data_IF_791890417035
#
_entry.id   IF_791890417035
#
_cell.length_a   1.000
_cell.length_b   1.000
_cell.length_c   1.000
_cell.angle_alpha   90.00
_cell.angle_beta   90.00
_cell.angle_gamma   90.00
#
_symmetry.space_group_name_H-M   'P 1'
#
loop_
_entity.id
_entity.type
_entity.pdbx_description
1 polymer ?
#
# COMPACT_ATOMS: atom_id res chain seq x y z
N UNK A 1 29.18 -2.87 75.97
CA UNK A 1 30.26 -1.78 75.57
C UNK A 1 30.99 -1.87 75.05
N UNK A 2 31.52 -0.39 74.80
CA UNK A 2 32.93 -0.21 73.92
C UNK A 2 32.75 0.10 72.27
N UNK A 3 32.49 1.07 71.56
CA UNK A 3 33.61 1.89 70.50
C UNK A 3 34.67 0.96 70.51
N UNK A 4 35.57 0.88 68.88
CA UNK A 4 36.78 1.62 68.82
C UNK A 4 36.66 1.89 67.15
N UNK A 5 36.92 2.82 66.87
CA UNK A 5 37.17 3.66 65.38
C UNK A 5 38.26 2.69 64.75
N UNK A 6 38.31 2.61 63.68
CA UNK A 6 39.35 2.13 62.63
C UNK A 6 38.61 2.66 60.97
N UNK A 7 38.56 4.15 61.03
CA UNK A 7 38.45 4.33 59.51
C UNK A 7 38.47 5.54 59.45
N UNK A 8 40.07 5.31 58.65
CA UNK A 8 40.54 6.42 58.24
C UNK A 8 41.59 6.02 57.23
N UNK A 9 41.84 4.93 57.03
CA UNK A 9 43.75 4.42 56.33
C UNK A 9 43.79 4.27 54.48
N UNK A 10 42.55 4.19 54.24
CA UNK A 10 42.58 3.53 53.08
C UNK A 10 41.74 4.31 51.48
N UNK A 11 41.20 5.29 51.91
CA UNK A 11 41.04 6.86 51.54
C UNK A 11 41.83 7.47 50.97
N UNK A 12 43.09 7.65 51.82
CA UNK A 12 44.11 8.74 51.13
C UNK A 12 44.82 8.34 50.23
N UNK A 13 45.45 6.46 50.33
CA UNK A 13 46.29 5.75 49.31
C UNK A 13 45.56 5.69 47.30
N UNK A 14 44.55 5.75 47.47
CA UNK A 14 43.57 5.73 46.11
C UNK A 14 43.60 7.21 45.77
N UNK A 15 43.47 8.47 46.39
CA UNK A 15 43.25 9.19 45.55
C UNK A 15 44.63 10.30 45.16
N UNK A 16 46.11 9.59 45.75
CA UNK A 16 47.21 10.09 45.26
C UNK A 16 47.98 9.21 44.20
N UNK A 17 47.08 7.80 43.82
CA UNK A 17 47.55 7.42 42.66
C UNK A 17 46.91 7.60 41.30
N UNK A 18 45.58 8.52 41.31
CA UNK A 18 44.98 9.35 40.44
C UNK A 18 45.06 10.99 39.50
N UNK A 19 45.93 11.08 41.22
CA UNK A 19 46.40 12.78 40.54
C UNK A 19 47.26 13.37 39.61
N UNK A 20 48.47 12.12 40.01
CA UNK A 20 50.17 12.06 39.17
C UNK A 20 49.56 11.72 37.43
N UNK A 21 48.90 10.59 37.28
CA UNK A 21 48.71 10.15 35.99
C UNK A 21 47.46 11.70 34.97
N UNK A 22 47.00 12.33 35.68
CA UNK A 22 45.66 12.86 35.65
C UNK A 22 46.78 14.98 35.38
N UNK A 23 47.18 14.82 35.81
CA UNK A 23 48.40 15.83 35.91
C UNK A 23 49.34 15.59 34.88
N UNK A 24 49.82 14.65 34.54
CA UNK A 24 50.98 14.52 33.65
C UNK A 24 50.10 14.78 32.17
N UNK A 25 48.94 14.20 31.99
CA UNK A 25 48.24 14.08 31.00
C UNK A 25 47.88 15.37 30.46
N UNK A 26 47.43 16.25 31.38
CA UNK A 26 47.15 17.79 31.73
C UNK A 26 48.03 18.18 30.69
N UNK A 27 49.92 18.17 31.22
CA UNK A 27 50.59 18.32 30.94
C UNK A 27 51.43 18.74 29.64
N UNK A 28 50.67 17.21 29.41
CA UNK A 28 51.18 16.54 28.29
C UNK A 28 50.18 17.62 26.97
N UNK A 29 48.85 17.57 27.31
CA UNK A 29 47.91 17.90 26.18
C UNK A 29 47.88 19.52 26.22
N UNK A 30 48.61 20.33 27.56
CA UNK A 30 49.43 21.79 27.67
C UNK A 30 50.82 22.20 26.44
N UNK A 31 51.65 21.34 26.79
CA UNK A 31 52.41 20.92 25.46
C UNK A 31 52.09 21.12 24.29
N UNK A 32 51.65 20.05 24.00
CA UNK A 32 50.95 20.04 22.59
C UNK A 32 50.03 21.20 22.12
N UNK A 33 49.15 21.73 23.03
CA UNK A 33 48.47 22.66 22.62
C UNK A 33 49.94 24.15 22.42
N UNK A 34 50.36 24.31 23.22
CA UNK A 34 51.79 25.32 23.22
C UNK A 34 52.90 25.29 22.09
N UNK A 35 53.29 24.06 21.74
CA UNK A 35 54.24 23.49 20.76
C UNK A 35 54.04 23.77 19.84
N UNK A 36 52.58 23.98 18.72
CA UNK A 36 51.80 24.37 17.90
C UNK A 36 52.20 23.12 16.83
N UNK A 37 52.64 22.06 17.23
CA UNK A 37 53.25 20.77 16.16
C UNK A 37 52.31 20.18 15.06
N UNK A 38 50.77 20.41 15.33
CA UNK A 38 49.64 20.00 14.74
C UNK A 38 49.07 21.11 14.03
N UNK A 39 49.76 22.78 14.40
CA UNK A 39 49.68 23.56 13.23
C UNK A 39 50.33 24.05 11.58
N UNK A 40 51.64 23.05 11.54
CA UNK A 40 52.52 23.25 10.74
C UNK A 40 52.76 22.37 9.45
N UNK A 41 51.31 21.23 9.29
CA UNK A 41 51.81 20.48 7.86
C UNK A 41 50.32 20.65 7.11
N UNK A 42 49.41 21.39 7.20
CA UNK A 42 48.20 21.90 6.73
C UNK A 42 48.54 23.40 6.67
N UNK A 43 49.06 23.91 6.37
CA UNK A 43 49.23 25.44 5.51
C UNK A 43 49.34 25.38 4.17
N UNK A 44 48.63 24.74 3.23
CA UNK A 44 48.75 24.91 2.17
C UNK A 44 48.16 26.72 2.16
N UNK A 45 48.49 27.26 1.83
CA UNK A 45 48.36 28.89 0.85
C UNK A 45 46.60 28.85 0.53
N UNK A 46 45.65 29.23 0.44
CA UNK A 46 44.55 29.43 -0.23
C UNK A 46 45.08 29.70 -1.72
N UNK A 47 44.94 29.15 -2.52
CA UNK A 47 44.86 29.57 -3.38
C UNK A 47 44.70 27.80 -4.42
N UNK A 48 43.13 27.71 -5.27
CA UNK A 48 42.58 26.46 -5.62
C UNK A 48 42.31 25.81 -5.31
N UNK A 49 41.19 25.58 -3.97
CA UNK A 49 39.88 24.27 -3.39
C UNK A 49 38.84 24.60 -4.74
N UNK A 50 38.70 24.97 -5.39
CA UNK A 50 37.62 25.13 -6.58
C UNK A 50 38.31 24.45 -7.60
N UNK A 51 39.60 23.70 -8.18
CA UNK A 51 39.35 22.95 -9.25
C UNK A 51 39.47 21.44 -8.79
N UNK A 52 39.88 21.15 -7.27
CA UNK A 52 40.31 19.78 -7.05
C UNK A 52 38.53 19.25 -6.98
N UNK A 53 37.86 19.94 -5.61
CA UNK A 53 36.44 19.68 -5.73
C UNK A 53 35.14 19.58 -7.81
N UNK A 54 35.88 20.47 -8.06
CA UNK A 54 35.02 20.31 -9.73
C UNK A 54 35.19 18.58 -10.23
N UNK A 55 36.84 18.62 -10.42
CA UNK A 55 37.24 17.21 -10.92
C UNK A 55 36.56 16.42 -9.84
N UNK A 56 36.51 16.24 -8.59
CA UNK A 56 35.85 15.00 -7.70
C UNK A 56 34.33 14.91 -8.55
N UNK A 57 33.55 15.86 -8.45
CA UNK A 57 32.33 16.04 -8.45
C UNK A 57 32.31 15.64 -9.75
N UNK A 58 33.08 16.09 -10.81
CA UNK A 58 32.89 15.65 -12.73
C UNK A 58 33.15 14.31 -12.49
N UNK A 59 34.08 13.40 -12.10
CA UNK A 59 34.41 12.32 -11.90
C UNK A 59 33.25 11.04 -11.34
N UNK A 60 32.61 11.95 -9.91
CA UNK A 60 31.67 10.83 -9.32
C UNK A 60 30.31 10.63 -10.65
N UNK A 61 30.12 12.12 -10.75
CA UNK A 61 29.06 11.99 -12.17
C UNK A 61 29.03 11.01 -13.85
N UNK A 62 30.77 11.17 -13.82
CA UNK A 62 31.03 10.40 -15.05
C UNK A 62 30.86 8.62 -14.68
N UNK A 63 30.91 8.20 -13.39
CA UNK A 63 30.84 6.88 -12.84
C UNK A 63 29.52 6.56 -12.75
N UNK A 64 28.68 7.46 -12.74
CA UNK A 64 27.46 6.67 -12.48
C UNK A 64 27.02 6.11 -13.52
N UNK A 65 26.65 5.05 -13.15
CA UNK A 65 26.51 3.40 -14.38
C UNK A 65 24.57 3.44 -14.20
N UNK A 66 24.27 3.21 -15.43
CA UNK A 66 22.76 2.76 -15.73
C UNK A 66 22.69 1.11 -16.04
N UNK A 67 21.89 0.36 -15.34
CA UNK A 67 21.41 -0.52 -15.12
C UNK A 67 20.29 -0.66 -15.46
N UNK A 68 19.75 -1.49 -16.77
CA UNK A 68 18.17 -2.29 -17.25
C UNK A 68 17.04 -2.32 -15.95
N UNK A 69 15.99 -1.77 -15.81
CA UNK A 69 14.61 -1.75 -15.07
C UNK A 69 14.52 -3.42 -15.14
N UNK A 70 14.27 -4.19 -16.55
CA UNK A 70 13.80 -5.47 -16.57
C UNK A 70 15.06 -6.17 -17.34
N UNK A 71 15.00 -7.45 -16.64
CA UNK A 71 15.95 -8.61 -17.72
C UNK A 71 14.65 -10.00 -17.62
N UNK A 72 14.75 -10.47 -19.60
CA UNK A 72 13.54 -10.60 -19.89
C UNK A 72 13.63 -12.48 -19.49
N UNK A 73 15.24 -12.68 -18.73
CA UNK A 73 15.23 -14.31 -18.40
C UNK A 73 14.82 -14.00 -16.84
N UNK A 74 14.81 -13.09 -15.95
CA UNK A 74 13.86 -12.66 -14.51
C UNK A 74 12.76 -12.17 -14.56
N UNK A 75 11.59 -12.14 -13.31
CA UNK A 75 10.49 -11.68 -13.37
C UNK A 75 10.46 -10.44 -13.21
N UNK A 76 9.73 -9.07 -13.24
CA UNK A 76 9.57 -7.73 -13.15
C UNK A 76 9.74 -7.46 -11.47
N UNK A 77 8.95 -8.25 -10.65
CA UNK A 77 9.09 -7.91 -9.41
C UNK A 77 10.65 -8.21 -8.53
N UNK A 78 11.67 -9.09 -9.13
CA UNK A 78 12.48 -9.21 -8.83
C UNK A 78 13.99 -8.39 -9.42
N UNK A 79 13.70 -7.90 -10.88
CA UNK A 79 14.85 -7.63 -11.27
C UNK A 79 14.82 -5.79 -11.36
N UNK A 80 13.39 -5.11 -11.26
CA UNK A 80 13.66 -4.00 -11.15
C UNK A 80 14.10 -3.10 -9.83
N UNK A 81 15.30 -2.59 -10.26
CA UNK A 81 15.81 -1.78 -9.04
C UNK A 81 16.90 -3.18 -8.48
N UNK A 82 17.21 -4.24 -8.95
CA UNK A 82 18.08 -5.12 -8.47
C UNK A 82 19.20 -4.88 -7.74
N UNK A 83 19.89 -4.13 -7.68
CA UNK A 83 20.97 -4.14 -7.19
C UNK A 83 21.23 -3.64 -5.70
N UNK A 84 19.31 -3.81 -5.26
CA UNK A 84 19.81 -3.53 -3.68
C UNK A 84 18.46 -4.04 -3.02
N UNK A 85 18.60 -4.79 -1.75
CA UNK A 85 17.73 -5.35 -1.27
C UNK A 85 16.84 -4.42 -0.46
N UNK A 86 15.66 -5.01 -1.09
CA UNK A 86 14.16 -4.19 -0.55
C UNK A 86 14.35 -4.86 0.71
N UNK A 87 14.14 -3.65 1.75
CA UNK A 87 13.77 -4.33 3.31
C UNK A 87 11.88 -4.46 3.73
N UNK A 88 11.81 -5.02 5.09
CA UNK A 88 10.51 -5.10 5.81
C UNK A 88 10.64 -4.29 7.16
N UNK A 89 10.69 -3.16 6.84
CA UNK A 89 11.37 -2.13 7.78
C UNK A 89 10.57 -1.28 8.87
N UNK A 90 9.91 -0.82 9.61
CA UNK A 90 9.75 -2.26 10.74
C UNK A 90 9.32 -3.80 10.04
N UNK A 91 9.58 -4.81 10.78
CA UNK A 91 9.31 -6.20 10.57
C UNK A 91 7.62 -5.98 10.45
N UNK A 92 7.23 -6.86 9.59
CA UNK A 92 5.86 -7.02 8.71
C UNK A 92 5.06 -6.29 8.43
N UNK A 93 5.87 -4.83 7.68
CA UNK A 93 5.61 -3.68 6.76
C UNK A 93 5.70 -4.50 5.32
N UNK A 94 5.36 -3.53 4.15
CA UNK A 94 5.69 -4.05 2.65
C UNK A 94 7.28 -3.73 2.98
N UNK A 95 7.56 -4.79 1.55
CA UNK A 95 8.84 -4.52 1.24
C UNK A 95 9.25 -3.17 0.74
N UNK A 96 10.28 -2.46 0.39
CA UNK A 96 10.34 -1.16 0.05
C UNK A 96 11.77 -1.18 0.19
N UNK A 97 12.11 0.09 -1.36
CA UNK A 97 13.23 0.87 -1.18
C UNK A 97 13.38 2.22 -1.15
N UNK A 98 14.20 2.87 0.30
CA UNK A 98 13.65 4.54 0.40
C UNK A 98 15.57 5.11 -0.07
N UNK A 99 15.37 6.09 -0.74
CA UNK A 99 16.03 6.69 -1.07
C UNK A 99 15.82 8.43 -0.89
N UNK A 100 16.80 9.02 -0.35
CA UNK A 100 18.36 8.59 -0.60
C UNK A 100 18.15 8.08 0.58
N UNK A 101 19.04 6.73 1.20
CA UNK A 101 18.85 6.22 2.56
C UNK A 101 20.43 5.25 2.60
N UNK A 102 20.53 5.03 3.77
CA UNK A 102 21.88 4.15 4.00
C UNK A 102 22.35 3.08 3.35
N UNK A 103 21.13 2.41 3.18
CA UNK A 103 21.48 1.01 2.18
C UNK A 103 21.76 1.70 0.52
N UNK A 104 21.36 3.32 0.11
CA UNK A 104 21.56 3.93 -1.37
C UNK A 104 22.66 4.39 -0.96
N UNK A 105 23.51 4.39 0.53
CA UNK A 105 24.58 5.40 0.78
C UNK A 105 24.70 6.59 0.43
N UNK A 106 23.33 7.31 0.72
CA UNK A 106 22.82 8.41 0.33
C UNK A 106 22.60 9.18 -0.97
N UNK A 107 23.12 7.80 -1.49
CA UNK A 107 22.58 8.54 -3.41
C UNK A 107 21.13 8.54 -3.54
N UNK A 108 20.25 9.08 -4.53
CA UNK A 108 19.30 9.32 -5.17
C UNK A 108 18.45 8.38 -5.89
N UNK A 109 17.88 8.02 -6.50
CA UNK A 109 17.30 7.52 -7.86
C UNK A 109 16.97 8.29 -8.81
N UNK A 110 17.57 7.62 -9.60
CA UNK A 110 17.43 7.91 -11.02
C UNK A 110 16.96 6.85 -12.41
N UNK A 111 16.01 7.42 -12.66
CA UNK A 111 15.47 6.74 -13.99
C UNK A 111 15.96 7.31 -15.46
N UNK A 112 15.62 6.60 -15.81
CA UNK A 112 15.76 7.00 -17.68
C UNK A 112 14.98 5.97 -18.09
N UNK A 113 14.10 6.44 -18.73
CA UNK A 113 12.19 5.88 -18.91
C UNK A 113 11.96 5.99 -19.76
N UNK A 114 12.21 5.92 -21.20
CA UNK A 114 12.04 6.41 -22.40
C UNK A 114 10.73 5.79 -23.12
N UNK A 115 10.76 4.07 -22.72
CA UNK A 115 9.82 3.41 -23.48
C UNK A 115 8.36 3.18 -22.22
N UNK A 116 7.23 2.97 -22.81
CA UNK A 116 5.82 2.71 -22.69
C UNK A 116 5.81 0.89 -22.90
N UNK A 117 6.50 0.94 -23.94
CA UNK A 117 5.82 -1.19 -24.74
C UNK A 117 7.00 -1.44 -24.49
N UNK A 118 8.42 -1.09 -23.56
CA UNK A 118 9.19 -2.46 -23.56
C UNK A 118 10.02 -1.89 -22.62
N UNK A 119 9.98 -2.46 -21.15
CA UNK A 119 10.71 -2.01 -20.12
C UNK A 119 11.70 -2.56 -20.12
N UNK A 120 12.88 -3.53 -21.02
CA UNK A 120 14.25 -3.65 -21.58
C UNK A 120 14.59 -2.10 -21.71
N UNK A 121 13.84 -1.42 -22.82
CA UNK A 121 14.88 0.14 -22.43
C UNK A 121 14.61 1.25 -21.70
N UNK A 122 14.35 0.50 -20.53
CA UNK A 122 14.12 1.29 -19.57
C UNK A 122 15.21 1.21 -18.29
N UNK A 123 15.93 1.91 -17.76
CA UNK A 123 17.16 2.06 -16.77
C UNK A 123 17.35 2.78 -15.21
N UNK A 124 17.61 2.37 -14.62
CA UNK A 124 18.28 3.05 -13.31
C UNK A 124 19.69 3.40 -13.08
N UNK A 125 19.57 4.27 -12.24
CA UNK A 125 21.30 5.03 -11.20
C UNK A 125 21.09 5.49 -10.36
N UNK A 126 21.92 5.39 -9.45
CA UNK A 126 21.83 5.84 -8.07
C UNK A 126 23.38 6.81 -8.20
N UNK A 127 22.72 8.09 -7.51
CA UNK A 127 23.26 9.30 -7.75
C UNK A 127 23.54 10.11 -6.85
N UNK A 128 24.84 10.82 -6.41
CA UNK A 128 25.03 11.95 -5.20
C UNK A 128 24.21 12.90 -5.75
N UNK A 129 23.51 13.49 -4.34
CA UNK A 129 22.14 15.28 -5.19
C UNK A 129 23.54 16.11 -5.79
N UNK A 130 25.23 16.07 -5.43
CA UNK A 130 25.49 17.06 -6.42
C UNK A 130 26.51 16.66 -7.43
N UNK A 131 26.38 15.23 -7.91
CA UNK A 131 27.01 14.47 -8.55
C UNK A 131 25.73 13.88 -9.82
N UNK A 132 24.61 14.40 -10.11
CA UNK A 132 23.92 13.77 -10.54
C UNK A 132 24.26 13.70 -12.37
N UNK A 133 23.45 12.91 -12.95
CA UNK A 133 24.12 12.75 -14.70
C UNK A 133 23.92 13.54 -15.35
N UNK A 134 24.91 14.07 -16.46
CA UNK A 134 24.63 15.35 -17.11
C UNK A 134 23.72 15.55 -17.90
N UNK A 135 22.19 15.71 -17.71
CA UNK A 135 21.32 17.05 -18.46
C UNK A 135 20.66 16.02 -17.08
N UNK A 136 20.84 15.78 -16.23
CA UNK A 136 19.77 14.84 -15.84
C UNK A 136 18.51 15.79 -15.13
N UNK A 137 17.08 15.95 -15.00
CA UNK A 137 16.82 16.61 -14.08
C UNK A 137 15.83 15.96 -13.15
N UNK A 138 16.20 16.96 -11.43
CA UNK A 138 16.46 16.87 -10.31
C UNK A 138 14.75 17.11 -10.03
N UNK A 139 13.73 16.24 -9.52
CA UNK A 139 12.41 16.20 -9.10
C UNK A 139 12.06 16.55 -7.67
N UNK A 140 11.67 17.38 -7.58
CA UNK A 140 11.77 17.82 -6.05
C UNK A 140 10.78 17.29 -5.06
N UNK A 141 10.51 16.72 -3.79
CA UNK A 141 9.99 16.18 -2.82
C UNK A 141 9.69 14.65 -3.04
N UNK A 142 9.24 13.83 -2.68
CA UNK A 142 8.85 12.59 -2.13
C UNK A 142 7.56 12.08 -3.68
N UNK A 143 8.75 10.95 -4.30
CA UNK A 143 8.30 10.05 -5.45
C UNK A 143 7.38 9.17 -5.06
N UNK A 144 6.52 8.30 -5.29
CA UNK A 144 6.16 7.02 -4.85
C UNK A 144 6.19 6.54 -6.35
N UNK A 145 6.86 5.13 -6.24
CA UNK A 145 7.67 4.36 -7.27
C UNK A 145 6.85 2.98 -7.38
N UNK A 146 6.12 2.58 -8.29
CA UNK A 146 5.23 1.38 -8.46
C UNK A 146 5.66 0.41 -9.44
N UNK A 147 6.44 -0.80 -9.16
CA UNK A 147 6.29 -1.69 -10.05
C UNK A 147 5.25 -3.00 -9.88
N UNK A 148 4.67 -3.59 -10.74
CA UNK A 148 3.81 -4.33 -10.58
C UNK A 148 3.87 -5.50 -11.68
N UNK A 149 3.09 -6.74 -11.65
CA UNK A 149 3.72 -7.34 -12.67
C UNK A 149 1.56 -7.84 -13.38
N UNK A 150 1.09 -6.62 -12.67
CA UNK A 150 -0.47 -6.27 -12.71
C UNK A 150 -0.55 -5.15 -13.33
N UNK A 151 -1.66 -4.92 -14.43
CA UNK A 151 -2.22 -3.69 -14.93
C UNK A 151 -2.77 -2.77 -13.83
N UNK A 152 -2.41 -1.48 -13.69
CA UNK A 152 -3.05 -0.21 -12.98
C UNK A 152 -4.57 0.08 -13.66
N UNK A 153 -4.78 -0.33 -14.49
CA UNK A 153 -6.44 -0.16 -14.65
C UNK A 153 -7.30 -1.10 -14.13
N UNK A 154 -7.28 -1.90 -13.99
CA UNK A 154 -7.70 -2.92 -13.24
C UNK A 154 -7.90 -2.72 -11.41
N UNK A 155 -8.87 -2.72 -11.46
CA UNK A 155 -9.04 -2.07 -9.68
C UNK A 155 -8.87 -2.60 -8.59
N UNK A 156 -8.42 -4.80 -8.71
CA UNK A 156 -8.15 -5.74 -8.16
C UNK A 156 -6.41 -5.30 -7.91
N UNK A 157 -5.86 -5.55 -9.32
CA UNK A 157 -4.54 -5.50 -9.68
C UNK A 157 -3.84 -3.84 -9.30
N UNK A 158 -4.58 -2.94 -9.37
CA UNK A 158 -3.46 -2.14 -8.69
C UNK A 158 -4.12 -1.60 -7.25
N UNK A 159 -5.46 -1.68 -6.58
CA UNK A 159 -5.29 -1.58 -5.38
C UNK A 159 -4.20 -2.61 -4.46
N UNK A 160 -3.77 -3.59 -4.67
CA UNK A 160 -2.67 -4.84 -4.59
C UNK A 160 -1.00 -3.73 -4.52
N UNK A 161 -0.87 -2.93 -5.56
CA UNK A 161 0.09 -1.87 -5.55
C UNK A 161 -0.14 -0.47 -4.77
N UNK A 162 -1.50 -0.37 -4.52
CA UNK A 162 -1.36 0.92 -3.58
C UNK A 162 -1.25 0.46 -2.29
N UNK A 163 -1.88 -0.76 -1.91
CA UNK A 163 -2.18 -0.86 0.02
C UNK A 163 -0.34 -0.35 0.73
N UNK A 164 0.65 -1.42 0.12
CA UNK A 164 1.97 -0.83 0.34
C UNK A 164 2.36 0.57 0.89
N UNK A 165 1.59 1.37 -0.27
CA UNK A 165 2.00 2.67 0.15
C UNK A 165 1.01 3.28 1.06
N UNK A 166 -0.05 2.87 0.77
CA UNK A 166 -0.78 3.33 2.03
C UNK A 166 -0.42 3.30 3.29
N UNK A 167 0.18 2.15 3.77
CA UNK A 167 0.59 1.75 4.84
C UNK A 167 1.68 2.36 5.31
N UNK A 168 2.49 2.31 4.64
CA UNK A 168 4.49 3.14 4.76
C UNK A 168 3.53 4.88 5.17
N UNK A 169 2.84 5.25 4.38
CA UNK A 169 2.23 6.71 4.33
C UNK A 169 1.56 6.87 5.69
N UNK A 170 0.42 5.78 5.83
CA UNK A 170 -0.07 6.12 7.64
C UNK A 170 0.70 6.02 8.10
N UNK A 171 2.12 5.34 8.31
CA UNK A 171 3.07 4.87 9.22
C UNK A 171 3.86 5.93 9.44
N UNK A 172 4.39 6.94 8.84
CA UNK A 172 5.23 7.57 8.47
C UNK A 172 4.11 9.06 9.38
N UNK A 173 3.26 9.05 9.53
CA UNK A 173 2.57 10.03 10.07
C UNK A 173 1.89 11.06 9.45
N UNK A 174 1.61 10.47 7.59
CA UNK A 174 1.39 11.23 6.54
C UNK A 174 2.10 12.58 6.28
N UNK A 175 3.51 12.23 7.04
CA UNK A 175 4.40 13.75 7.12
C UNK A 175 4.54 14.51 5.54
N UNK A 176 5.12 13.17 4.99
CA UNK A 176 5.72 13.57 3.72
C UNK A 176 4.17 12.66 2.43
N UNK A 177 3.49 13.87 1.67
CA UNK A 177 2.84 13.35 0.77
C UNK A 177 3.38 14.08 -0.68
N UNK A 178 3.21 12.52 -1.91
CA UNK A 178 4.15 12.52 -2.88
C UNK A 178 3.72 13.43 -3.68
N UNK A 179 4.55 14.18 -4.06
CA UNK A 179 4.64 15.29 -5.12
C UNK A 179 4.76 14.35 -6.62
N UNK A 180 4.55 13.19 -6.94
CA UNK A 180 4.59 12.39 -7.91
C UNK A 180 4.41 10.96 -7.45
N UNK A 181 3.82 10.09 -9.21
CA UNK A 181 3.61 8.63 -8.90
C UNK A 181 4.45 8.43 -10.21
N UNK A 182 5.31 7.86 -10.44
CA UNK A 182 6.14 6.89 -11.16
C UNK A 182 5.85 5.32 -11.14
N UNK A 183 4.95 5.17 -11.88
CA UNK A 183 4.08 4.13 -12.33
C UNK A 183 4.86 2.91 -13.39
N UNK A 184 5.09 1.72 -12.95
CA UNK A 184 5.85 1.15 -14.30
C UNK A 184 4.94 -0.67 -13.92
N UNK A 185 4.84 -0.95 -15.39
CA UNK A 185 4.17 -2.71 -15.01
C UNK A 185 5.55 -3.47 -16.01
N UNK A 186 5.72 -4.41 -15.71
CA UNK A 186 6.90 -4.85 -16.14
C UNK A 186 7.68 -4.22 -16.70
N UNK A 187 8.21 -2.91 -15.83
CA UNK A 187 9.25 -2.31 -16.05
C UNK A 187 8.76 -1.12 -16.64
N UNK A 188 7.82 -1.23 -17.75
CA UNK A 188 7.28 -0.26 -18.82
C UNK A 188 6.47 1.02 -18.25
N UNK A 189 6.74 2.23 -18.50
CA UNK A 189 5.94 3.75 -17.96
C UNK A 189 4.32 3.07 -17.80
N UNK A 190 3.69 3.69 -17.19
CA UNK A 190 2.50 3.87 -16.98
C UNK A 190 1.89 5.26 -16.92
N UNK A 191 1.07 5.78 -17.43
CA UNK A 191 0.14 6.72 -17.22
C UNK A 191 -0.51 7.39 -16.68
N UNK A 192 -0.70 6.41 -15.76
CA UNK A 192 -1.95 6.60 -14.63
C UNK A 192 -2.51 5.16 -14.27
N UNK A 193 -3.60 4.96 -13.56
CA UNK A 193 -4.20 3.87 -12.93
C UNK A 193 -5.84 4.27 -13.34
N UNK A 194 -6.82 3.84 -12.63
CA UNK A 194 -7.80 3.39 -13.23
C UNK A 194 -8.40 4.72 -12.29
N UNK A 195 -9.90 5.51 -13.22
CA UNK A 195 -10.04 6.56 -11.94
C UNK A 195 -10.69 6.25 -10.72
N UNK A 196 -11.13 5.11 -10.58
CA UNK A 196 -11.36 4.71 -9.55
C UNK A 196 -10.23 4.53 -8.20
N UNK A 197 -8.85 4.21 -8.76
CA UNK A 197 -7.92 4.17 -8.21
C UNK A 197 -6.94 5.28 -7.96
N UNK A 198 -7.07 6.41 -8.89
CA UNK A 198 -6.84 7.80 -8.43
C UNK A 198 -7.63 8.17 -7.76
N UNK A 199 -8.88 8.39 -7.30
CA UNK A 199 -9.82 8.83 -6.42
C UNK A 199 -9.51 8.34 -4.87
N UNK A 200 -9.18 6.90 -5.20
CA UNK A 200 -8.36 6.30 -3.41
C UNK A 200 -7.00 6.66 -3.21
N UNK A 201 -6.51 7.12 -4.51
CA UNK A 201 -4.76 7.46 -3.96
C UNK A 201 -4.92 8.64 -3.41
N UNK A 202 -5.60 9.98 -4.18
CA UNK A 202 -6.09 11.32 -3.68
C UNK A 202 -6.64 11.44 -2.29
N UNK A 203 -7.39 10.44 -2.39
CA UNK A 203 -8.43 10.49 -0.70
C UNK A 203 -7.07 9.85 0.45
N UNK A 204 -6.69 8.92 0.01
CA UNK A 204 -5.35 8.45 1.04
C UNK A 204 -4.04 9.33 1.28
N UNK A 205 -4.32 10.18 0.27
CA UNK A 205 -2.95 11.19 0.07
C UNK A 205 -3.57 12.65 0.59
N UNK A 206 -4.35 12.58 0.16
CA UNK A 206 -4.93 14.46 0.78
C UNK A 206 -4.24 14.83 -0.52
N UNK A 207 -3.81 14.84 -1.54
CA UNK A 207 -3.11 15.78 -2.33
C UNK A 207 -3.90 14.82 -4.21
N UNK A 208 -3.77 15.84 -4.95
CA UNK A 208 -4.09 15.36 -6.26
C UNK A 208 -2.84 14.51 -6.65
N UNK A 209 -3.23 13.44 -7.86
CA UNK A 209 -1.94 12.59 -8.48
C UNK A 209 -1.69 12.72 -9.30
N UNK A 210 -0.24 13.32 -9.37
CA UNK A 210 0.25 13.63 -10.51
C UNK A 210 1.17 12.48 -11.12
N UNK A 211 1.13 12.38 -12.13
CA UNK A 211 2.09 11.08 -12.41
C UNK A 211 3.46 11.53 -13.19
N UNK A 212 4.71 11.05 -13.09
CA UNK A 212 5.85 11.04 -13.86
C UNK A 212 5.74 10.46 -15.21
N UNK A 213 5.50 11.36 -16.22
CA UNK A 213 5.50 10.70 -17.52
C UNK A 213 6.65 9.99 -18.15
N UNK A 214 7.95 10.43 -17.21
CA UNK A 214 9.28 11.02 -18.12
C UNK A 214 9.63 11.56 -19.61
N UNK A 215 8.25 12.54 -19.97
CA UNK A 215 8.21 12.77 -21.24
C UNK A 215 8.51 11.89 -23.02
N UNK A 216 8.70 10.59 -22.77
CA UNK A 216 9.11 9.46 -23.14
C UNK A 216 10.74 9.95 -23.70
N UNK A 217 11.60 11.10 -22.98
CA UNK A 217 12.26 11.60 -23.08
C UNK A 217 13.54 10.40 -22.71
N UNK A 218 14.81 10.33 -23.31
CA UNK A 218 16.20 10.04 -22.94
C UNK A 218 16.79 10.44 -21.60
N UNK A 219 16.30 11.85 -21.30
CA UNK A 219 16.97 12.40 -20.45
C UNK A 219 16.52 12.36 -19.00
N UNK A 220 17.87 11.54 -18.39
CA UNK A 220 17.24 10.98 -16.71
C UNK A 220 16.57 11.70 -15.74
N UNK A 221 15.81 11.21 -15.00
CA UNK A 221 14.92 11.99 -13.68
C UNK A 221 15.37 11.15 -12.61
N UNK A 222 16.09 12.30 -11.64
CA UNK A 222 16.18 12.10 -10.13
C UNK A 222 15.67 12.66 -9.36
N UNK A 223 15.13 11.21 -8.59
CA UNK A 223 14.22 11.95 -7.24
C UNK A 223 14.82 12.18 -5.59
N UNK A 224 14.50 13.76 -5.41
CA UNK A 224 15.16 14.09 -4.20
C UNK A 224 14.61 13.37 -3.26
N UNK A 225 13.64 12.42 -3.48
CA UNK A 225 13.23 11.22 -2.14
C UNK A 225 12.15 10.32 -3.03
N UNK A 226 12.32 9.20 -2.86
CA UNK A 226 11.80 8.26 -3.36
C UNK A 226 11.41 6.98 -2.65
N UNK A 227 10.19 6.49 -2.38
CA UNK A 227 9.58 5.07 -1.94
C UNK A 227 9.23 4.16 -3.24
N UNK A 228 10.08 3.24 -3.19
CA UNK A 228 9.86 1.60 -4.25
C UNK A 228 8.76 0.51 -3.59
N UNK A 229 7.87 0.03 -4.12
CA UNK A 229 7.70 -0.74 -4.14
C UNK A 229 7.56 -1.70 -5.08
N UNK A 230 7.96 -2.86 -5.13
CA UNK A 230 8.08 -4.01 -6.50
C UNK A 230 7.22 -5.30 -6.17
N UNK A 231 7.05 -5.43 -4.91
CA UNK A 231 6.87 -6.63 -4.60
C UNK A 231 5.07 -6.86 -4.19
N UNK A 232 4.45 -5.83 -4.79
CA UNK A 232 3.09 -5.18 -3.48
C UNK A 232 2.86 -5.67 -2.60
N UNK A 233 2.16 -6.21 -1.63
CA UNK A 233 1.92 -6.44 -0.34
C UNK A 233 3.03 -7.77 0.13
N UNK A 234 3.84 -7.90 -0.39
CA UNK A 234 5.28 -9.00 0.07
C UNK A 234 5.45 -8.11 1.53
N UNK A 235 5.56 -9.31 2.39
CA UNK A 235 6.07 -8.66 3.64
C UNK A 235 5.04 -8.09 4.55
N UNK A 236 4.04 -7.98 3.86
CA UNK A 236 3.32 -7.47 4.96
C UNK A 236 2.38 -8.19 5.99
N UNK A 237 2.34 -8.02 7.02
CA UNK A 237 1.73 -9.33 8.74
C UNK A 237 -0.23 -8.50 8.48
N UNK A 238 -0.88 -9.88 8.99
CA UNK A 238 -2.12 -9.23 8.45
C UNK A 238 -2.75 -8.21 9.23
N UNK A 239 -1.81 -7.39 10.66
CA UNK A 239 -2.21 -6.39 11.23
C UNK A 239 -2.07 -5.15 10.17
N UNK A 240 -0.88 -5.04 9.72
CA UNK A 240 -0.46 -4.11 8.64
C UNK A 240 -1.41 -3.98 7.74
N UNK A 241 -1.97 -4.95 7.12
CA UNK A 241 -2.97 -5.15 5.75
C UNK A 241 -4.31 -4.63 6.54
N UNK A 242 -4.67 -4.68 7.94
CA UNK A 242 -5.90 -4.82 8.23
C UNK A 242 -5.35 -3.05 8.38
N UNK A 243 -4.59 -2.53 9.02
CA UNK A 243 -4.86 -0.97 9.25
C UNK A 243 -4.37 -0.38 7.47
N UNK A 244 -3.66 -1.03 6.81
CA UNK A 244 -3.74 -0.61 5.64
C UNK A 244 -5.09 -0.09 4.82
N UNK A 245 -5.76 -1.22 4.75
CA UNK A 245 -7.50 -1.34 4.88
C UNK A 245 -8.22 -0.14 5.61
N UNK A 246 -7.93 -0.18 6.87
CA UNK A 246 -8.65 0.89 7.43
C UNK A 246 -8.31 2.37 7.29
N UNK A 247 -7.35 2.34 6.85
CA UNK A 247 -7.08 4.02 6.98
C UNK A 247 -7.14 4.37 5.26
N UNK A 248 -7.17 3.80 4.25
CA UNK A 248 -7.63 3.90 3.30
C UNK A 248 -9.32 3.76 2.87
N UNK A 249 -9.93 3.32 4.20
CA UNK A 249 -11.25 3.54 3.90
C UNK A 249 -11.61 4.86 4.72
N UNK A 250 -10.94 4.99 6.14
CA UNK A 250 -11.32 6.24 6.59
C UNK A 250 -11.30 7.47 5.69
N UNK A 251 -9.95 7.47 5.08
CA UNK A 251 -9.48 8.77 4.52
C UNK A 251 -10.91 8.73 2.89
N UNK A 252 -10.77 7.66 2.66
CA UNK A 252 -12.02 7.46 1.24
C UNK A 252 -13.62 8.23 1.92
N UNK A 253 -13.67 7.94 2.86
CA UNK A 253 -15.04 8.33 3.90
C UNK A 253 -14.90 10.04 3.88
N UNK A 254 -13.70 10.42 4.89
CA UNK A 254 -13.43 11.71 5.19
C UNK A 254 -13.38 12.30 4.21
N UNK A 255 -13.65 11.86 2.67
CA UNK A 255 -12.74 12.51 1.31
C UNK A 255 -14.91 12.56 0.75
N UNK A 256 -15.42 11.76 0.78
CA UNK A 256 -16.65 11.66 0.16
C UNK A 256 -17.68 12.30 1.39
N UNK A 257 -17.67 13.20 2.50
CA UNK A 257 -18.46 13.43 3.93
C UNK A 257 -19.65 12.33 4.12
N UNK A 258 -18.83 11.04 4.26
CA UNK A 258 -19.50 10.02 5.00
C UNK A 258 -19.55 10.41 6.46
N UNK A 259 -20.81 11.00 6.91
CA UNK A 259 -20.76 11.03 8.50
C UNK A 259 -20.58 9.84 9.42
N UNK A 260 -20.02 9.34 10.32
CA UNK A 260 -20.72 8.39 10.89
C UNK A 260 -22.07 7.78 11.15
N UNK A 261 -22.36 6.93 11.25
CA UNK A 261 -23.85 6.33 11.11
C UNK A 261 -24.18 6.84 12.67
N UNK A 262 -25.55 7.90 12.20
CA UNK A 262 -26.15 8.72 13.83
C UNK A 262 -26.40 7.15 14.20
N UNK A 263 -26.96 7.68 15.80
CA UNK A 263 -27.78 6.52 16.60
C UNK A 263 -28.96 5.95 16.26
N UNK A 264 -29.21 5.77 14.78
CA UNK A 264 -29.78 4.60 14.61
C UNK A 264 -30.12 3.45 15.04
N UNK A 265 -30.85 2.77 14.67
CA UNK A 265 -30.79 1.51 15.16
C UNK A 265 -29.68 0.58 14.97
N UNK A 266 -28.55 0.47 15.71
CA UNK A 266 -27.21 -0.33 15.46
C UNK A 266 -27.62 -1.33 15.32
N UNK A 267 -28.60 -2.07 15.73
CA UNK A 267 -28.91 -3.73 15.40
C UNK A 267 -29.57 -3.88 13.92
N UNK A 268 -29.83 -2.70 13.05
CA UNK A 268 -30.42 -2.71 11.70
C UNK A 268 -29.47 -3.44 10.91
N UNK A 269 -30.02 -4.33 9.88
CA UNK A 269 -29.11 -5.26 9.14
C UNK A 269 -29.04 -4.61 7.39
N UNK A 270 -28.11 -4.23 6.88
CA UNK A 270 -28.04 -3.04 5.49
C UNK A 270 -27.29 -4.07 4.44
N UNK A 271 -28.10 -4.67 3.79
CA UNK A 271 -27.98 -5.72 2.58
C UNK A 271 -27.41 -4.77 1.32
N UNK A 272 -26.98 -4.84 0.93
CA UNK A 272 -26.26 -4.44 -0.77
C UNK A 272 -26.03 -5.26 -1.86
N UNK A 273 -27.08 -5.85 -2.83
CA UNK A 273 -26.45 -6.38 -4.21
C UNK A 273 -26.13 -5.24 -4.87
N UNK A 274 -24.86 -5.56 -5.26
CA UNK A 274 -23.91 -4.55 -5.85
C UNK A 274 -24.15 -4.82 -7.73
N UNK A 275 -24.98 -5.03 -8.47
CA UNK A 275 -24.60 -5.32 -10.03
C UNK A 275 -23.77 -4.65 -10.77
N UNK A 276 -23.58 -5.74 -12.12
CA UNK A 276 -22.59 -4.70 -13.29
C UNK A 276 -23.53 -5.45 -14.10
N UNK A 277 -23.19 -4.65 -15.49
CA UNK A 277 -23.30 -4.79 -16.60
C UNK A 277 -22.33 -5.89 -17.71
N UNK A 278 -22.94 -6.54 -18.42
CA UNK A 278 -21.73 -7.45 -19.63
C UNK A 278 -21.44 -8.80 -19.00
N UNK A 279 -20.32 -8.81 -19.13
CA UNK A 279 -19.53 -9.58 -18.88
C UNK A 279 -19.73 -9.82 -17.02
N UNK A 280 -20.26 -12.04 -16.70
CA UNK A 280 -20.70 -11.46 -15.70
C UNK A 280 -21.49 -11.28 -15.10
N UNK A 281 -22.16 -10.60 -15.35
CA UNK A 281 -24.06 -9.93 -15.09
C UNK A 281 -24.92 -10.66 -14.85
N UNK A 282 -25.86 -10.85 -13.49
CA UNK A 282 -26.82 -11.88 -13.47
C UNK A 282 -28.34 -12.10 -15.12
N UNK A 283 -28.45 -13.26 -15.46
CA UNK A 283 -29.46 -13.00 -16.44
C UNK A 283 -30.53 -12.94 -16.22
N UNK A 284 -31.00 -12.57 -14.49
CA UNK A 284 -32.14 -12.51 -14.13
C UNK A 284 -31.92 -11.17 -13.01
N UNK A 285 -31.44 -9.98 -12.90
CA UNK A 285 -31.18 -9.52 -11.58
C UNK A 285 -32.58 -8.99 -10.61
N UNK A 286 -34.03 -9.27 -11.38
CA UNK A 286 -35.08 -8.90 -10.50
C UNK A 286 -35.20 -10.33 -10.10
N UNK A 287 -35.28 -11.38 -10.15
CA UNK A 287 -35.27 -13.22 -9.48
C UNK A 287 -34.46 -12.73 -8.26
N UNK A 288 -32.90 -12.62 -8.55
CA UNK A 288 -32.20 -12.14 -7.50
C UNK A 288 -32.30 -11.63 -6.76
N UNK A 289 -32.50 -10.30 -6.94
CA UNK A 289 -33.30 -9.38 -5.85
C UNK A 289 -34.72 -9.95 -5.02
N UNK A 290 -35.34 -10.39 -5.69
CA UNK A 290 -36.49 -10.77 -4.87
C UNK A 290 -36.46 -11.77 -3.86
N UNK A 291 -35.65 -12.95 -4.51
CA UNK A 291 -35.15 -13.92 -3.33
C UNK A 291 -34.24 -13.28 -1.97
N UNK A 292 -33.43 -11.90 -2.28
CA UNK A 292 -32.54 -11.50 -0.91
C UNK A 292 -33.39 -10.89 -0.50
N UNK A 293 -34.42 -10.31 -0.69
CA UNK A 293 -35.51 -8.84 -0.58
C UNK A 293 -36.73 -9.62 0.53
N UNK A 294 -37.30 -10.98 0.17
CA UNK A 294 -37.80 -11.88 0.77
C UNK A 294 -37.43 -12.56 1.92
N UNK A 295 -35.73 -13.24 1.86
CA UNK A 295 -34.97 -13.38 3.47
C UNK A 295 -34.69 -12.01 4.30
N UNK A 296 -34.39 -11.00 3.67
CA UNK A 296 -34.23 -9.80 4.14
C UNK A 296 -35.67 -9.28 5.33
N UNK A 297 -36.37 -9.44 4.15
CA UNK A 297 -37.99 -9.24 5.20
C UNK A 297 -38.06 -10.23 6.47
N UNK A 298 -37.49 -10.96 6.76
CA UNK A 298 -38.12 -12.00 7.35
C UNK A 298 -37.25 -11.77 8.71
N UNK A 299 -36.02 -10.92 8.41
CA UNK A 299 -34.65 -10.21 9.72
C UNK A 299 -35.18 -9.01 10.37
N UNK A 300 -35.81 -8.60 11.77
CA UNK A 300 -36.00 -7.56 11.88
C UNK A 300 -35.48 -6.51 11.51
N UNK A 301 -36.14 -5.18 11.34
CA UNK A 301 -35.07 -4.42 10.93
C UNK A 301 -34.01 -4.20 9.63
N UNK A 302 -34.07 -5.45 8.92
CA UNK A 302 -32.90 -5.94 7.97
C UNK A 302 -33.51 -4.72 6.76
N UNK A 303 -32.44 -4.01 5.61
CA UNK A 303 -32.73 -3.35 4.75
C UNK A 303 -32.07 -4.03 3.25
N UNK A 304 -32.77 -3.95 2.44
CA UNK A 304 -32.09 -4.50 1.10
C UNK A 304 -32.20 -3.06 0.09
N UNK A 305 -31.02 -3.14 -0.45
CA UNK A 305 -30.03 -2.16 -1.31
C UNK A 305 -29.94 -2.54 -2.60
N UNK A 306 -30.54 -2.29 -4.02
CA UNK A 306 -30.28 -2.99 -5.21
C UNK A 306 -29.06 -1.71 -5.72
N UNK A 307 -27.78 -1.78 -6.17
CA UNK A 307 -27.33 -0.92 -6.93
C UNK A 307 -26.27 -1.45 -8.31
N UNK A 308 -26.10 -0.60 -9.04
CA UNK A 308 -25.45 -1.28 -10.42
C UNK A 308 -24.08 -0.24 -10.32
N UNK A 309 -22.70 -1.38 -9.99
CA UNK A 309 -21.42 -0.50 -9.62
C UNK A 309 -21.01 0.53 -10.92
N UNK A 310 -21.53 0.68 -12.41
CA UNK A 310 -21.41 1.21 -13.45
C UNK A 310 -21.77 2.53 -13.45
N UNK A 311 -23.06 2.21 -12.46
CA UNK A 311 -23.59 3.56 -12.57
C UNK A 311 -23.28 4.87 -10.94
N UNK A 312 -22.36 4.23 -10.13
CA UNK A 312 -22.08 5.13 -9.33
C UNK A 312 -20.48 5.97 -9.79
N UNK A 313 -20.81 7.30 -8.92
CA UNK A 313 -19.21 7.54 -8.67
C UNK A 313 -18.65 6.99 -7.68
N UNK A 314 -17.46 7.78 -7.39
CA UNK A 314 -16.67 6.96 -6.45
C UNK A 314 -17.04 7.01 -5.70
N UNK A 315 -17.49 8.63 -4.86
CA UNK A 315 -17.87 8.67 -3.56
C UNK A 315 -19.47 8.48 -3.60
N UNK A 316 -19.97 7.72 -4.19
CA UNK A 316 -21.40 6.93 -4.15
C UNK A 316 -20.98 5.80 -3.84
N UNK A 317 -20.33 4.80 -3.99
CA UNK A 317 -19.70 3.78 -3.84
C UNK A 317 -19.02 3.88 -3.00
N UNK A 318 -18.54 4.68 -2.25
CA UNK A 318 -17.72 4.75 -0.42
C UNK A 318 -19.15 5.10 0.36
N UNK A 319 -19.95 5.85 -0.32
CA UNK A 319 -21.31 6.49 0.61
C UNK A 319 -22.43 4.95 0.85
N UNK A 320 -22.51 4.47 0.04
CA UNK A 320 -23.33 3.11 -0.06
C UNK A 320 -22.42 1.90 0.88
N UNK A 321 -20.89 1.56 0.31
CA UNK A 321 -20.84 0.65 0.68
C UNK A 321 -20.11 0.66 2.44
N UNK A 322 -20.05 1.70 2.91
CA UNK A 322 -19.96 2.14 4.40
C UNK A 322 -21.25 1.80 5.13
N UNK A 323 -22.47 2.46 4.26
CA UNK A 323 -23.95 1.83 5.13
C UNK A 323 -24.08 0.26 4.51
N UNK A 324 -23.01 -0.56 4.10
CA UNK A 324 -23.23 -1.88 3.90
C UNK A 324 -22.87 -3.07 5.08
N UNK A 325 -23.57 -3.65 5.18
CA UNK A 325 -23.05 -5.11 6.73
C UNK A 325 -23.13 -6.30 5.79
N UNK A 326 -24.00 -6.59 4.85
CA UNK A 326 -23.52 -7.64 3.56
C UNK A 326 -23.65 -7.28 2.38
N UNK A 327 -22.71 -7.81 2.10
CA UNK A 327 -22.35 -7.69 0.28
C UNK A 327 -22.80 -9.06 -0.56
N UNK A 328 -23.72 -8.65 -1.38
CA UNK A 328 -23.62 -9.53 -2.87
C UNK A 328 -23.37 -9.06 -4.07
N UNK A 329 -22.42 -9.90 -4.46
CA UNK A 329 -21.98 -9.56 -5.92
C UNK A 329 -21.44 -11.01 -6.70
N UNK A 330 -21.34 -10.60 -7.90
CA UNK A 330 -20.64 -11.25 -8.96
C UNK A 330 -19.39 -11.38 -8.93
N UNK A 331 -18.42 -12.50 -9.39
CA UNK A 331 -16.89 -11.95 -8.98
C UNK A 331 -16.72 -11.02 -9.79
N UNK A 332 -15.64 -9.98 -9.69
CA UNK A 332 -15.08 -8.74 -10.56
C UNK A 332 -15.11 -7.67 -10.37
N UNK A 333 -14.20 -6.44 -10.98
CA UNK A 333 -13.65 -5.29 -10.06
C UNK A 333 -14.21 -4.86 -9.56
N UNK A 334 -15.81 -4.92 -9.90
CA UNK A 334 -16.26 -4.15 -8.96
C UNK A 334 -16.55 -4.45 -6.98
N UNK A 335 -16.17 -5.84 -6.97
CA UNK A 335 -16.02 -6.11 -5.63
C UNK A 335 -14.93 -5.87 -5.05
N UNK A 336 -13.66 -5.03 -5.67
CA UNK A 336 -12.99 -4.50 -4.97
C UNK A 336 -13.50 -3.35 -4.21
N UNK A 337 -14.80 -2.38 -4.04
CA UNK A 337 -15.55 -1.79 -3.48
C UNK A 337 -15.79 -2.07 -1.43
N UNK A 338 -15.71 -3.61 -1.72
CA UNK A 338 -15.06 -4.42 -0.03
C UNK A 338 -14.46 -3.44 0.76
N UNK A 339 -13.32 -2.43 0.12
CA UNK A 339 -12.81 -1.65 0.76
C UNK A 339 -13.13 -1.01 1.99
N UNK A 340 -14.31 -0.29 1.17
CA UNK A 340 -15.57 0.63 2.04
C UNK A 340 -16.08 -0.14 3.02
N UNK A 341 -16.59 -1.15 3.17
CA UNK A 341 -17.25 -2.02 4.31
C UNK A 341 -16.42 -1.75 5.35
N UNK A 342 -17.20 -1.71 6.54
CA UNK A 342 -16.88 -2.05 8.13
C UNK A 342 -16.58 -3.48 8.32
N UNK A 343 -15.36 -3.31 9.27
CA UNK A 343 -14.84 -4.72 9.85
C UNK A 343 -16.02 -5.62 10.09
N UNK A 344 -15.68 -6.51 9.94
CA UNK A 344 -16.79 -8.02 10.26
C UNK A 344 -18.01 -7.57 9.49
N UNK A 345 -18.22 -6.82 8.35
CA UNK A 345 -19.38 -7.24 7.24
C UNK A 345 -18.80 -8.64 6.44
N UNK A 346 -20.20 -8.65 6.09
CA UNK A 346 -20.03 -10.13 5.26
C UNK A 346 -19.94 -9.91 3.87
N UNK A 347 -19.59 -10.86 2.98
CA UNK A 347 -19.58 -10.82 1.02
C UNK A 347 -20.29 -12.71 1.12
N UNK A 348 -20.72 -12.25 0.08
CA UNK A 348 -21.46 -13.30 -0.96
C UNK A 348 -20.61 -12.91 -2.63
N UNK A 349 -19.92 -14.02 -3.12
CA UNK A 349 -19.68 -13.93 -4.37
C UNK A 349 -20.29 -15.22 -5.44
N UNK A 350 -20.54 -14.67 -6.39
CA UNK A 350 -21.05 -15.52 -7.63
C UNK A 350 -20.22 -15.52 -8.98
N UNK A 351 -20.13 -16.57 -9.30
CA UNK A 351 -19.13 -17.04 -10.46
C UNK A 351 -20.08 -17.51 -11.49
N UNK A 352 -20.01 -17.54 -12.97
CA UNK A 352 -20.59 -17.93 -14.04
C UNK A 352 -20.00 -19.24 -14.21
N UNK A 353 -20.83 -20.37 -15.08
CA UNK A 353 -20.24 -21.74 -15.06
C UNK A 353 -18.78 -21.72 -15.47
N UNK A 354 -17.75 -22.98 -14.87
CA UNK A 354 -16.71 -23.26 -15.29
C UNK A 354 -15.51 -22.59 -14.43
N UNK A 355 -15.73 -21.48 -13.70
CA UNK A 355 -14.47 -20.24 -12.82
C UNK A 355 -14.26 -21.44 -11.35
N UNK A 356 -15.01 -22.43 -11.33
CA UNK A 356 -14.38 -23.48 -10.34
C UNK A 356 -13.55 -24.36 -10.76
N UNK A 357 -13.69 -24.62 -11.92
CA UNK A 357 -12.45 -25.84 -12.54
C UNK A 357 -11.54 -25.00 -13.06
N UNK A 358 -11.40 -24.01 -13.56
CA UNK A 358 -10.43 -23.15 -14.63
C UNK A 358 -9.87 -21.94 -14.25
N UNK A 359 -10.31 -21.02 -13.52
CA UNK A 359 -9.79 -19.64 -13.07
C UNK A 359 -8.81 -20.00 -12.31
N UNK A 360 -8.44 -21.22 -11.55
CA UNK A 360 -7.11 -21.15 -10.54
C UNK A 360 -7.30 -20.12 -9.68
N UNK A 361 -6.08 -19.97 -8.88
CA UNK A 361 -6.37 -18.87 -7.75
C UNK A 361 -7.07 -17.76 -7.42
N UNK A 362 -7.21 -17.30 -9.32
CA UNK A 362 -7.99 -15.81 -9.41
C UNK A 362 -9.48 -15.87 -8.93
N UNK A 363 -9.84 -16.87 -8.49
CA UNK A 363 -11.50 -17.26 -7.81
C UNK A 363 -11.42 -16.97 -6.44
N UNK A 364 -10.53 -16.89 -5.92
CA UNK A 364 -9.61 -16.83 -4.81
C UNK A 364 -8.94 -15.02 -4.03
N UNK A 365 -9.51 -14.73 -5.15
CA UNK A 365 -9.07 -13.07 -5.13
C UNK A 365 -9.44 -12.25 -3.82
N UNK A 366 -11.36 -12.10 -3.64
CA UNK A 366 -12.24 -11.65 -2.72
C UNK A 366 -12.28 -12.62 -1.42
N UNK A 367 -11.51 -13.81 -1.83
CA UNK A 367 -11.52 -14.54 -0.08
C UNK A 367 -10.43 -13.78 0.29
N UNK A 368 -9.59 -13.54 -0.57
CA UNK A 368 -8.16 -13.11 0.44
C UNK A 368 -8.52 -11.37 0.69
N UNK A 369 -9.33 -10.75 0.15
CA UNK A 369 -9.70 -9.35 0.26
C UNK A 369 -10.44 -9.12 1.48
N UNK A 370 -11.24 -10.08 1.34
CA UNK A 370 -12.25 -10.16 2.56
C UNK A 370 -11.34 -10.09 4.05
N UNK A 371 -10.70 -11.10 4.04
CA UNK A 371 -9.86 -11.89 5.29
C UNK A 371 -8.85 -10.75 5.78
N UNK A 372 -7.94 -10.23 4.55
CA UNK A 372 -7.18 -8.77 4.42
C UNK A 372 -7.69 -7.18 4.99
N UNK A 373 -9.40 -7.10 4.90
CA UNK A 373 -9.88 -6.11 4.76
C UNK A 373 -10.50 -6.19 6.33
N UNK A 374 -10.57 -7.26 7.02
CA UNK A 374 -10.88 -7.73 8.51
C UNK A 374 -12.58 -7.83 8.01
N UNK A 375 -12.73 -8.58 6.90
CA UNK A 375 -14.43 -8.64 6.33
C UNK A 375 -14.50 -10.55 6.55
N UNK A 376 -15.54 -10.89 6.82
CA UNK A 376 -15.96 -12.29 6.70
C UNK A 376 -16.38 -12.78 4.91
N UNK A 377 -15.78 -13.96 4.30
CA UNK A 377 -16.31 -14.60 3.16
C UNK A 377 -17.27 -15.53 3.43
N UNK A 378 -18.33 -15.35 3.22
CA UNK A 378 -19.69 -15.97 3.95
C UNK A 378 -20.26 -17.26 2.79
N UNK A 379 -19.19 -16.85 1.70
CA UNK A 379 -19.78 -18.25 0.79
C UNK A 379 -19.47 -17.72 -0.94
N UNK A 380 -19.19 -18.52 -1.69
CA UNK A 380 -19.09 -18.34 -3.36
C UNK A 380 -20.15 -19.59 -3.73
N UNK A 381 -20.68 -18.85 -5.04
CA UNK A 381 -21.47 -19.61 -5.69
C UNK A 381 -21.27 -19.84 -7.07
N UNK A 382 -20.74 -20.84 -7.56
CA UNK A 382 -20.43 -21.31 -8.88
C UNK A 382 -21.77 -21.85 -9.96
N UNK A 383 -22.01 -21.00 -10.79
CA UNK A 383 -23.33 -21.57 -11.45
C UNK A 383 -23.24 -23.15 -12.19
N UNK A 384 -24.21 -23.66 -11.85
CA UNK A 384 -23.89 -25.30 -12.33
C UNK A 384 -24.49 -25.33 -13.73
N UNK A 385 -25.47 -24.79 -14.05
CA UNK A 385 -25.93 -24.47 -15.05
C UNK A 385 -26.07 -23.54 -16.31
N UNK A 386 -25.06 -22.48 -16.13
CA UNK A 386 -24.55 -21.66 -17.31
C UNK A 386 -24.66 -22.15 -18.43
N UNK A 387 -24.55 -21.05 -19.59
CA UNK A 387 -24.14 -21.23 -20.56
C UNK A 387 -22.66 -22.43 -20.86
N UNK A 388 -22.70 -23.10 -21.91
CA UNK A 388 -21.79 -23.94 -22.36
C UNK A 388 -20.82 -23.28 -23.28
N UNK A 389 -19.32 -23.46 -23.13
CA UNK A 389 -18.39 -22.72 -24.05
C UNK A 389 -17.96 -24.03 -25.55
N UNK A 390 -18.98 -24.23 -26.53
CA UNK A 390 -18.15 -25.07 -26.97
C UNK A 390 -17.05 -24.26 -28.02
N UNK A 391 -16.29 -25.13 -28.70
CA UNK A 391 -14.79 -24.65 -29.54
C UNK A 391 -13.87 -23.73 -29.19
N UNK A 392 -13.77 -23.64 -28.05
CA UNK A 392 -12.66 -22.50 -27.86
C UNK A 392 -11.32 -23.22 -27.02
N UNK A 393 -10.24 -22.43 -27.40
CA UNK A 393 -9.14 -23.33 -27.14
C UNK A 393 -8.45 -22.19 -26.09
N UNK A 394 -8.96 -21.01 -25.39
CA UNK A 394 -8.90 -20.73 -24.35
C UNK A 394 -9.82 -20.92 -23.75
N UNK A 395 -10.49 -21.79 -22.85
CA UNK A 395 -11.59 -22.15 -22.47
C UNK A 395 -11.84 -21.18 -21.18
N UNK A 396 -11.05 -20.90 -20.74
CA UNK A 396 -10.95 -19.86 -19.27
C UNK A 396 -11.66 -18.34 -20.11
N UNK A 397 -11.42 -17.98 -20.96
CA UNK A 397 -11.78 -16.71 -21.44
C UNK A 397 -13.27 -16.76 -22.27
N UNK A 398 -13.43 -17.94 -22.32
CA UNK A 398 -14.90 -17.79 -22.84
C UNK A 398 -15.94 -18.37 -21.73
N UNK A 399 -15.84 -18.79 -20.59
CA UNK A 399 -16.46 -18.86 -19.76
C UNK A 399 -16.72 -17.58 -18.57
N UNK A 400 -15.33 -17.52 -18.87
CA UNK A 400 -14.64 -16.02 -17.87
C UNK A 400 -15.71 -14.85 -17.92
N UNK A 401 -16.24 -14.52 -18.97
CA UNK A 401 -17.10 -12.97 -19.21
C UNK A 401 -18.70 -13.77 -19.47
N UNK A 402 -19.33 -14.85 -18.95
CA UNK A 402 -20.75 -15.88 -19.35
C UNK A 402 -21.65 -14.90 -18.22
N UNK A 403 -22.80 -14.80 -18.26
CA UNK A 403 -23.77 -13.95 -17.55
C UNK A 403 -24.10 -15.30 -16.49
N UNK A 404 -24.43 -15.00 -14.91
CA UNK A 404 -24.92 -16.30 -13.95
C UNK A 404 -25.73 -16.14 -14.12
N UNK A 405 -26.79 -17.40 -14.15
CA UNK A 405 -28.11 -17.86 -13.58
C UNK A 405 -28.02 -17.42 -12.22
N UNK A 406 -29.70 -18.08 -11.56
CA UNK A 406 -29.90 -18.23 -9.87
C UNK A 406 -30.47 -19.49 -9.80
N UNK A 407 -30.00 -19.39 -8.23
CA UNK A 407 -30.46 -21.34 -7.64
C UNK A 407 -31.64 -20.18 -6.48
N UNK A 408 -33.03 -19.82 -6.77
CA UNK A 408 -33.84 -19.59 -5.63
C UNK A 408 -33.20 -20.21 -3.88
N UNK A 409 -33.30 -21.52 -3.66
CA UNK A 409 -33.27 -22.66 -2.86
C UNK A 409 -32.30 -22.36 -2.34
N UNK A 410 -30.61 -22.35 -3.42
CA UNK A 410 -29.52 -21.96 -2.57
C UNK A 410 -29.83 -20.41 -2.00
N UNK A 411 -29.60 -19.52 -2.87
CA UNK A 411 -29.64 -17.97 -2.19
C UNK A 411 -30.68 -17.73 -1.19
N UNK A 412 -31.69 -18.54 -1.10
CA UNK A 412 -32.76 -18.29 -0.06
C UNK A 412 -32.04 -18.66 1.77
N UNK A 413 -31.31 -20.21 1.30
CA UNK A 413 -30.77 -20.58 2.23
C UNK A 413 -29.69 -19.82 3.03
N UNK A 414 -28.62 -19.80 1.75
CA UNK A 414 -27.33 -19.01 2.38
C UNK A 414 -28.15 -17.55 2.65
N UNK A 415 -28.79 -16.41 2.57
CA UNK A 415 -29.54 -15.43 2.91
C UNK A 415 -29.77 -15.68 4.52
N UNK A 416 -30.80 -16.53 4.22
CA UNK A 416 -31.37 -16.95 5.81
C UNK A 416 -30.26 -16.96 6.72
N UNK A 417 -29.51 -17.62 6.62
CA UNK A 417 -28.25 -17.78 7.54
C UNK A 417 -27.40 -16.30 7.99
N UNK A 418 -26.73 -16.29 6.67
CA UNK A 418 -25.96 -14.68 6.75
C UNK A 418 -26.56 -13.89 7.53
N UNK A 419 -28.01 -13.01 6.84
CA UNK A 419 -28.72 -12.27 7.25
C UNK A 419 -29.09 -12.34 8.87
N UNK A 420 -29.47 -13.43 9.42
CA UNK A 420 -29.49 -13.68 10.93
C UNK A 420 -28.62 -13.70 12.02
N UNK A 421 -27.01 -14.27 11.04
CA UNK A 421 -25.43 -14.25 12.00
C UNK A 421 -25.01 -12.79 11.88
N UNK A 422 -25.80 -11.89 10.64
CA UNK A 422 -25.53 -10.79 11.07
C UNK A 422 -26.32 -9.43 11.72
N UNK A 423 -27.51 -10.27 11.82
CA UNK A 423 -28.34 -9.08 13.58
C UNK A 423 -27.65 -9.69 14.70
N UNK A 424 -27.03 -11.12 14.73
CA UNK A 424 -26.87 -11.22 16.17
C UNK A 424 -25.65 -10.34 16.30
N UNK A 425 -24.82 -10.83 15.33
CA UNK A 425 -23.20 -9.92 15.63
C UNK A 425 -23.43 -8.30 15.84
N UNK A 426 -24.51 -7.29 15.07
CA UNK A 426 -24.90 -6.19 15.53
C UNK A 426 -25.35 -5.90 16.67
N UNK A 427 -26.18 -6.93 17.11
CA UNK A 427 -26.49 -6.99 18.82
C UNK A 427 -25.62 -7.34 19.73
N UNK A 428 -24.84 -7.72 19.47
CA UNK A 428 -23.52 -7.99 20.67
C UNK A 428 -22.67 -6.82 20.06
N UNK A 429 -22.49 -6.28 19.65
CA UNK A 429 -21.80 -5.03 19.11
C UNK A 429 -22.59 -4.34 20.31
N UNK A 430 -23.74 -3.76 19.57
CA UNK A 430 -24.65 -2.54 20.38
C UNK A 430 -24.34 -2.84 21.99
N UNK A 431 -24.26 -3.84 22.38
CA UNK A 431 -24.32 -4.00 23.98
C UNK A 431 -22.72 -3.77 24.80
N UNK A 432 -21.84 -3.57 24.01
CA UNK A 432 -20.61 -3.41 24.34
C UNK A 432 -19.71 -2.27 24.35
N UNK A 433 -20.57 -1.30 23.55
CA UNK A 433 -19.42 -0.21 22.63
C UNK A 433 -19.12 1.39 23.19
N UNK A 434 -18.06 1.29 24.02
CA UNK A 434 -17.31 2.77 23.90
C UNK A 434 -15.80 2.66 23.58
N UNK A 435 -15.29 1.36 23.56
CA UNK A 435 -13.92 1.27 23.72
C UNK A 435 -13.02 1.22 21.90
N UNK A 436 -14.07 0.44 21.27
CA UNK A 436 -13.48 0.34 19.79
C UNK A 436 -13.80 1.64 18.93
N UNK A 437 -14.98 2.16 19.50
CA UNK A 437 -15.13 3.64 18.39
C UNK A 437 -13.59 4.80 18.35
N UNK A 438 -13.09 4.78 19.54
CA UNK A 438 -12.18 5.45 19.80
C UNK A 438 -10.48 4.66 19.34
N UNK A 439 -10.90 3.40 18.70
CA UNK A 439 -9.53 2.90 17.87
C UNK A 439 -9.91 3.28 16.84
N UNK A 440 -10.66 3.38 16.31
CA UNK A 440 -11.21 3.40 14.74
C UNK A 440 -10.87 4.99 14.34
N UNK A 441 -11.02 6.24 15.26
CA UNK A 441 -10.79 7.13 15.09
C UNK A 441 -9.23 7.58 14.90
N UNK A 442 -8.31 6.86 16.05
CA UNK A 442 -7.10 7.38 16.08
C UNK A 442 -6.38 6.35 14.53
N UNK A 443 -6.85 5.76 13.70
CA UNK A 443 -6.00 5.25 12.15
C UNK A 443 -6.57 6.29 11.23
N UNK A 444 -7.41 7.23 11.51
CA UNK A 444 -7.40 8.47 10.67
C UNK A 444 -6.46 9.62 10.68
N UNK A 445 -5.78 9.41 12.26
CA UNK A 445 -5.51 10.57 12.11
C UNK A 445 -3.67 10.78 11.33
N UNK A 446 -3.32 11.94 10.58
CA UNK A 446 -2.01 12.16 10.49
C UNK A 446 -1.28 12.61 11.67
N UNK A 447 0.01 12.15 11.56
CA UNK A 447 0.35 12.16 13.38
C UNK A 447 1.56 13.48 12.74
#
# INVERSE_FOLDING_TARGET
>A
MKKSSKGNAKHVKGSLCLVTPLLLAAFFYLQFQTLGVFSHIFRCAGRSAAIGDVDYVDRLRASVTFLPLKDTREWAETWFISTLDDTSEPEGEAKSLVFPSAASAGRLLCLSAPSRRDGTKNAYALAWRDALPDGAELRPGLAYVSETAYDHSNLWHGISALIPFASWHARSGCRSRPARWALFHHGEVRLGMSPWLTSLAEATTGVEMVVETFNASDVPVCFEEAVVFRRNMAGMTRERLLAAFDFMRCKARAQCGVDPPPNGDTSAVRVTILFRTGARAFKDEAAVTRVFQKECARVAGCSLTTARSDDLTFCDQVKLLSGTDVLISSHGAQMTNLVFMDRNSSIMEFYPKGWRERAGGGQFVYRWGADRAGLRHEGSWWDPHGDPCPGSPDILSCYKNRQIGHDEAYFAQWAARVFAAAKERKAGLAAGDASKRRRGAATCHCS
#
